data_IF_862323473839
#
_entry.id   IF_862323473839
#
_cell.length_a   1.000
_cell.length_b   1.000
_cell.length_c   1.000
_cell.angle_alpha   90.00
_cell.angle_beta   90.00
_cell.angle_gamma   90.00
#
_symmetry.space_group_name_H-M   'P 1'
#
loop_
_entity.id
_entity.type
_entity.pdbx_description
1 polymer ?
#
# COMPACT_ATOMS: atom_id res chain seq x y z
N UNK A 1 -24.29 2.73 23.41
CA UNK A 1 -25.28 3.55 22.45
C UNK A 1 -24.11 4.36 21.43
N UNK A 2 -22.57 4.50 22.72
CA UNK A 2 -21.49 5.90 22.11
C UNK A 2 -21.31 5.14 20.73
N UNK A 3 -20.74 3.81 20.51
CA UNK A 3 -19.78 3.29 19.62
C UNK A 3 -20.41 3.22 17.84
N UNK A 4 -21.62 3.61 17.93
CA UNK A 4 -22.70 3.75 16.08
C UNK A 4 -22.57 4.68 15.78
N UNK A 5 -22.54 6.29 16.53
CA UNK A 5 -22.36 7.22 15.76
C UNK A 5 -21.04 7.88 15.36
N UNK A 6 -19.54 6.76 16.11
CA UNK A 6 -18.37 6.99 15.81
C UNK A 6 -18.15 6.68 14.36
N UNK A 7 -18.81 5.40 13.80
CA UNK A 7 -18.65 4.46 12.37
C UNK A 7 -19.09 5.79 11.52
N UNK A 8 -20.38 6.28 11.97
CA UNK A 8 -20.69 7.03 10.40
C UNK A 8 -20.42 8.18 10.63
N UNK A 9 -19.36 8.96 11.28
CA UNK A 9 -18.52 9.68 11.14
C UNK A 9 -16.99 9.94 10.66
N UNK A 10 -16.88 8.59 10.68
CA UNK A 10 -15.57 8.49 9.70
C UNK A 10 -15.56 8.97 7.68
N UNK A 11 -15.06 9.70 7.64
CA UNK A 11 -14.73 9.94 6.38
C UNK A 11 -14.76 9.09 5.67
N UNK A 12 -15.85 9.04 4.67
CA UNK A 12 -15.36 7.98 3.69
C UNK A 12 -13.89 8.65 2.70
N UNK A 13 -13.21 8.15 2.70
CA UNK A 13 -11.97 8.78 1.53
C UNK A 13 -12.45 8.70 0.51
N UNK A 14 -12.43 10.35 -0.06
CA UNK A 14 -13.18 10.87 -0.87
C UNK A 14 -12.46 10.55 -2.03
N UNK A 15 -12.97 9.80 -3.34
CA UNK A 15 -12.38 9.32 -4.00
C UNK A 15 -12.35 10.03 -5.75
N UNK A 16 -12.25 11.61 -5.26
CA UNK A 16 -11.90 12.15 -6.32
C UNK A 16 -10.50 12.89 -7.10
N UNK A 17 -10.10 12.80 -7.94
CA UNK A 17 -9.20 12.87 -8.36
C UNK A 17 -8.20 14.17 -7.85
N UNK A 18 -9.02 15.09 -6.70
CA UNK A 18 -8.17 16.25 -5.94
C UNK A 18 -7.65 15.48 -4.57
N UNK A 19 -7.73 13.95 -4.11
CA UNK A 19 -7.49 13.33 -2.88
C UNK A 19 -5.95 12.56 -3.28
N UNK A 20 -5.42 12.98 -3.93
CA UNK A 20 -3.59 12.06 -3.97
C UNK A 20 -3.08 12.81 -2.98
N UNK A 21 -3.48 14.26 -2.15
CA UNK A 21 -2.65 14.41 -1.41
C UNK A 21 -3.03 13.53 0.02
N UNK A 22 -4.10 12.86 0.34
CA UNK A 22 -4.69 12.26 1.44
C UNK A 22 -4.18 11.18 1.38
N UNK A 23 -3.70 9.90 0.01
CA UNK A 23 -3.53 8.41 0.39
C UNK A 23 -1.76 9.23 0.41
N UNK A 24 -1.16 8.37 1.65
CA UNK A 24 0.23 8.40 1.90
C UNK A 24 0.62 7.48 0.73
N UNK A 25 1.52 8.32 -0.47
CA UNK A 25 2.49 7.96 -1.23
C UNK A 25 3.32 7.15 -0.90
N UNK A 26 3.92 5.85 -0.88
CA UNK A 26 5.04 4.81 -0.76
C UNK A 26 5.92 5.10 -1.78
N UNK A 27 6.64 6.73 -1.65
CA UNK A 27 7.67 6.82 -2.45
C UNK A 27 8.67 5.91 -2.23
N UNK A 28 10.00 6.74 -2.98
CA UNK A 28 11.37 6.48 -3.08
C UNK A 28 11.89 6.96 -1.71
N UNK A 29 11.38 7.41 -1.22
CA UNK A 29 12.22 7.89 -0.18
C UNK A 29 12.05 7.06 1.36
N UNK A 30 10.55 6.58 1.20
CA UNK A 30 9.87 5.34 2.33
C UNK A 30 10.65 4.47 2.08
N UNK A 31 10.79 3.96 0.68
CA UNK A 31 11.64 2.96 0.25
C UNK A 31 12.88 2.71 1.12
N UNK A 32 13.99 3.89 1.07
CA UNK A 32 15.08 4.38 1.28
C UNK A 32 15.39 3.79 3.24
N UNK A 33 13.77 4.61 3.77
CA UNK A 33 13.72 4.57 5.35
C UNK A 33 13.66 2.62 5.29
N UNK A 34 12.22 2.25 5.12
CA UNK A 34 12.77 0.93 5.23
C UNK A 34 13.46 -0.28 4.99
N UNK A 35 14.75 0.18 4.00
CA UNK A 35 16.11 -0.56 3.64
C UNK A 35 16.96 -0.39 5.03
N UNK A 36 16.93 1.23 5.41
CA UNK A 36 18.20 1.80 6.61
C UNK A 36 17.48 1.06 7.73
N UNK A 37 15.94 0.14 8.08
CA UNK A 37 15.45 0.04 9.23
C UNK A 37 16.09 -1.63 8.96
N UNK A 38 16.03 -2.65 7.74
CA UNK A 38 16.77 -3.64 7.73
C UNK A 38 15.25 -4.77 7.61
N UNK A 39 14.13 -3.93 8.65
CA UNK A 39 12.94 -5.17 8.61
C UNK A 39 12.55 -5.98 6.97
N UNK A 40 12.98 -6.79 7.25
CA UNK A 40 12.42 -7.96 5.64
C UNK A 40 11.36 -8.39 5.95
N UNK A 41 10.48 -8.58 5.08
CA UNK A 41 9.77 -10.16 4.91
C UNK A 41 10.40 -11.38 4.89
N UNK A 42 9.57 -12.11 5.10
CA UNK A 42 10.53 -13.74 4.44
C UNK A 42 9.97 -13.58 2.81
N UNK A 43 10.64 -14.46 2.42
CA UNK A 43 10.90 -14.77 0.53
C UNK A 43 9.27 -15.18 0.57
N UNK A 44 8.84 -16.23 1.12
CA UNK A 44 7.30 -16.79 1.34
C UNK A 44 6.07 -15.44 1.42
N UNK A 45 6.64 -14.38 2.07
CA UNK A 45 5.64 -13.25 2.36
C UNK A 45 5.41 -12.16 1.18
N UNK A 46 6.91 -12.08 0.57
CA UNK A 46 7.14 -11.13 -0.48
C UNK A 46 6.63 -12.13 -1.87
N UNK A 47 6.97 -13.61 -1.89
CA UNK A 47 6.11 -13.87 -3.13
C UNK A 47 4.43 -14.01 -3.00
N UNK A 48 3.79 -14.20 -1.86
CA UNK A 48 2.48 -14.36 -2.01
C UNK A 48 1.79 -12.82 -1.93
N UNK A 49 2.32 -11.32 -1.48
CA UNK A 49 2.31 -10.23 -1.84
C UNK A 49 2.51 -10.10 -3.19
N UNK A 50 3.70 -10.59 -3.59
CA UNK A 50 3.39 -10.48 -5.06
C UNK A 50 2.57 -10.95 -6.17
N UNK A 51 2.64 -12.23 -5.50
CA UNK A 51 1.19 -13.22 -6.29
C UNK A 51 0.01 -11.88 -6.19
N UNK A 52 -0.53 -11.26 -5.47
CA UNK A 52 -2.00 -10.67 -5.05
C UNK A 52 -1.49 -9.26 -6.25
N UNK A 53 0.13 -8.16 -5.90
CA UNK A 53 0.13 -7.49 -6.95
C UNK A 53 0.18 -7.89 -8.49
N UNK A 54 0.60 -9.15 -8.80
CA UNK A 54 0.41 -9.40 -10.70
C UNK A 54 -1.07 -9.79 -11.07
N UNK A 55 -2.28 -10.49 -9.63
CA UNK A 55 -3.64 -10.00 -10.48
C UNK A 55 -4.34 -9.17 -10.08
N UNK A 56 -3.80 -8.10 -9.48
CA UNK A 56 -4.39 -6.50 -9.99
C UNK A 56 -4.23 -5.71 -10.97
N UNK A 57 -5.54 -5.40 -10.89
CA UNK A 57 -6.46 -4.91 -12.01
C UNK A 57 -5.55 -2.95 -11.73
N UNK A 58 -4.72 -3.07 -11.06
CA UNK A 58 -4.13 -1.59 -10.80
C UNK A 58 -2.45 -1.68 -11.04
N UNK A 59 -1.94 -2.45 -11.55
CA UNK A 59 -0.81 -3.31 -11.95
C UNK A 59 -0.11 -2.26 -13.26
N UNK A 60 0.37 -1.25 -13.33
CA UNK A 60 1.19 -0.95 -14.37
C UNK A 60 2.35 -1.23 -14.88
N UNK A 61 2.72 -1.57 -15.86
CA UNK A 61 4.22 -1.74 -16.10
C UNK A 61 5.00 -2.62 -15.80
N UNK A 62 4.47 -3.87 -15.40
CA UNK A 62 4.86 -4.89 -14.56
C UNK A 62 5.34 -4.56 -13.54
N UNK A 63 5.37 -3.25 -12.59
CA UNK A 63 6.26 -2.84 -11.53
C UNK A 63 5.77 -1.89 -10.80
N UNK A 64 4.65 -0.87 -11.22
CA UNK A 64 4.00 -0.16 -10.25
C UNK A 64 2.44 -0.15 -10.29
N UNK A 65 2.19 0.62 -8.63
CA UNK A 65 0.88 0.69 -9.05
C UNK A 65 -0.18 1.93 -9.24
N UNK A 66 -1.12 1.91 -10.07
CA UNK A 66 -1.36 3.10 -10.73
C UNK A 66 -2.21 3.43 -9.28
N UNK A 67 -2.79 2.90 -8.52
CA UNK A 67 -3.40 4.00 -7.16
C UNK A 67 -2.35 4.17 -6.40
N UNK A 68 -1.43 3.45 -6.15
CA UNK A 68 -0.99 4.37 -4.79
C UNK A 68 0.37 4.65 -4.73
N UNK A 69 0.55 4.41 -6.46
CA UNK A 69 2.36 4.83 -6.76
C UNK A 69 3.32 3.99 -6.41
N UNK A 70 3.03 3.29 -5.74
CA UNK A 70 4.27 2.15 -5.30
C UNK A 70 5.38 1.39 -6.41
N UNK A 71 6.37 0.81 -6.07
CA UNK A 71 7.07 0.12 -6.73
C UNK A 71 6.89 -0.98 -5.90
N UNK A 72 6.02 -2.46 -6.60
CA UNK A 72 5.12 -3.43 -6.05
C UNK A 72 7.03 -4.36 -5.60
N UNK A 73 7.67 -4.49 -6.23
CA UNK A 73 9.18 -4.68 -6.28
C UNK A 73 9.53 -4.53 -5.03
N UNK A 74 9.41 -3.10 -4.58
CA UNK A 74 10.23 -2.72 -3.15
C UNK A 74 9.46 -3.20 -2.30
N UNK A 75 7.90 -2.59 -2.22
CA UNK A 75 7.22 -2.59 -1.14
C UNK A 75 6.83 -3.94 -0.58
N UNK A 76 7.05 -5.17 -1.20
CA UNK A 76 6.67 -6.40 -0.88
C UNK A 76 7.84 -6.97 -0.25
N UNK A 77 8.62 -6.22 -0.23
CA UNK A 77 9.99 -6.31 0.63
C UNK A 77 10.27 -6.38 2.05
N UNK A 78 9.24 -5.80 2.66
CA UNK A 78 9.16 -4.73 3.52
C UNK A 78 8.25 -5.30 4.77
N UNK A 79 8.84 -6.01 5.81
CA UNK A 79 7.76 -6.98 6.76
C UNK A 79 6.34 -5.77 7.52
N UNK A 80 6.58 -3.97 7.88
CA UNK A 80 5.95 -3.61 8.35
C UNK A 80 5.56 -2.68 6.93
N UNK A 81 5.78 -3.04 6.13
CA UNK A 81 4.30 -2.35 4.59
C UNK A 81 3.06 -3.36 4.41
N UNK A 82 2.27 -2.51 3.67
CA UNK A 82 1.05 -2.85 3.82
C UNK A 82 0.71 -2.56 2.33
N UNK A 83 -0.28 -3.17 1.75
CA UNK A 83 -1.45 -2.31 1.04
C UNK A 83 -2.24 -1.48 0.82
N UNK A 84 -2.39 -0.19 0.43
CA UNK A 84 -3.19 0.86 0.93
C UNK A 84 -4.11 0.65 0.86
N UNK A 85 -4.61 -0.73 -0.19
CA UNK A 85 -5.78 -1.11 -0.14
C UNK A 85 -6.52 -2.07 0.61
N UNK A 86 -5.56 -2.84 1.47
CA UNK A 86 -5.77 -3.87 2.20
C UNK A 86 -6.21 -5.10 1.25
N UNK A 87 -4.98 -5.30 0.18
CA UNK A 87 -5.26 -6.27 -0.29
C UNK A 87 -4.43 -7.39 0.29
N UNK A 88 -3.13 -7.18 0.93
CA UNK A 88 -2.24 -7.82 1.86
C UNK A 88 -1.47 -6.90 2.65
#
# INVERSE_FOLDING_TARGET
>A
MLNMVTRLLRAKPNTTCGDCAAREKYTLLNAAVDTLRGEYATDAVREERMAVCKSCEYLALGSNCKLCGCFVHLKTRYAAASCDINRW
#
